data_IF_356191459720
#
_entry.id   IF_356191459720
#
_cell.length_a   1.000
_cell.length_b   1.000
_cell.length_c   1.000
_cell.angle_alpha   90.00
_cell.angle_beta   90.00
_cell.angle_gamma   90.00
#
_symmetry.space_group_name_H-M   'P 1'
#
loop_
_entity.id
_entity.type
_entity.pdbx_description
1 polymer ?
#
# COMPACT_ATOMS: atom_id res chain seq x y z
N UNK A 1 11.65 -12.70 4.97
CA UNK A 1 11.47 -10.86 5.05
C UNK A 1 12.03 -10.35 3.78
N UNK A 2 11.08 -9.51 3.58
CA UNK A 2 11.65 -8.62 2.68
C UNK A 2 13.21 -7.86 2.24
N UNK A 3 13.61 -8.71 0.87
CA UNK A 3 15.11 -8.42 0.86
C UNK A 3 15.23 -7.09 0.35
N UNK A 4 14.85 -5.82 1.22
CA UNK A 4 15.18 -4.47 0.88
C UNK A 4 16.13 -3.92 1.50
N UNK A 5 16.73 -2.94 1.28
CA UNK A 5 17.50 -2.07 2.45
C UNK A 5 16.38 -1.56 3.28
N UNK A 6 16.70 -1.56 4.76
CA UNK A 6 15.89 -0.75 5.43
C UNK A 6 15.70 1.39 5.14
N UNK A 7 16.58 1.81 4.92
CA UNK A 7 16.78 2.56 4.52
C UNK A 7 15.49 3.15 3.33
N UNK A 8 15.05 2.11 2.51
CA UNK A 8 14.04 2.18 1.15
C UNK A 8 12.98 2.14 1.76
N UNK A 9 12.87 1.45 2.73
CA UNK A 9 11.46 1.07 3.19
C UNK A 9 10.95 2.00 3.96
N UNK A 10 11.17 2.77 4.89
CA UNK A 10 11.03 3.91 5.88
C UNK A 10 9.72 4.91 4.75
N UNK A 11 10.30 5.53 4.16
CA UNK A 11 9.39 6.43 3.12
C UNK A 11 7.78 5.81 2.88
N UNK A 12 8.07 4.16 2.71
CA UNK A 12 7.00 3.43 1.95
C UNK A 12 5.84 3.00 3.39
N UNK A 13 6.44 2.80 4.63
CA UNK A 13 5.90 2.70 5.82
C UNK A 13 5.36 4.20 5.96
N UNK A 14 5.90 5.20 6.28
CA UNK A 14 5.27 6.23 6.19
C UNK A 14 4.02 7.06 4.88
N UNK A 15 4.26 6.42 4.34
CA UNK A 15 3.14 6.64 3.13
C UNK A 15 1.85 5.73 3.67
N UNK A 16 2.10 4.52 4.17
CA UNK A 16 1.03 3.28 4.31
C UNK A 16 0.65 4.05 5.99
N UNK A 17 1.01 4.64 6.13
CA UNK A 17 0.49 5.60 7.78
C UNK A 17 -0.41 6.53 7.45
N UNK A 18 0.24 6.80 6.86
CA UNK A 18 -0.90 8.18 5.67
C UNK A 18 -1.64 7.94 5.60
N UNK A 19 -2.07 6.93 4.85
CA UNK A 19 -3.37 6.32 4.74
C UNK A 19 -3.87 5.26 5.74
N UNK A 20 -3.53 5.60 7.02
CA UNK A 20 -4.12 5.24 7.95
C UNK A 20 -4.39 3.61 7.97
N UNK A 21 -3.56 2.68 6.79
CA UNK A 21 -3.23 1.39 6.76
C UNK A 21 -2.35 0.42 7.83
N UNK A 22 -1.14 1.16 8.16
CA UNK A 22 -0.54 0.96 9.43
C UNK A 22 0.22 1.70 9.86
N UNK A 23 0.32 1.12 11.51
CA UNK A 23 0.15 1.63 12.46
C UNK A 23 1.59 0.78 12.96
N UNK A 24 2.34 1.90 13.90
CA UNK A 24 3.79 1.68 14.69
C UNK A 24 3.78 1.23 15.77
N UNK A 25 3.84 -0.07 16.06
CA UNK A 25 3.83 -0.29 17.88
C UNK A 25 5.12 0.06 18.62
N UNK A 26 5.22 1.32 19.54
CA UNK A 26 6.58 1.45 19.86
C UNK A 26 7.02 0.62 20.97
N UNK A 27 7.55 -0.33 21.02
CA UNK A 27 7.78 -1.51 21.72
C UNK A 27 9.45 -1.63 21.95
N UNK A 28 9.90 -1.62 23.47
CA UNK A 28 11.26 -1.09 23.90
C UNK A 28 12.33 -2.13 23.29
N UNK A 29 11.70 -2.85 22.81
CA UNK A 29 12.61 -3.44 22.08
C UNK A 29 12.94 -4.34 20.47
N UNK A 30 11.74 -4.90 20.11
CA UNK A 30 11.58 -4.94 18.70
C UNK A 30 9.92 -3.61 17.98
N UNK A 31 10.34 -2.58 17.70
CA UNK A 31 9.50 -1.77 17.05
C UNK A 31 8.82 -2.49 15.86
N UNK A 32 7.50 -2.52 15.77
CA UNK A 32 6.99 -3.42 14.82
C UNK A 32 5.21 -2.32 14.04
N UNK A 33 5.15 -3.15 12.78
CA UNK A 33 4.06 -2.54 12.11
C UNK A 33 3.38 -3.61 12.07
N UNK A 34 1.88 -2.91 12.38
CA UNK A 34 0.49 -3.73 11.90
C UNK A 34 -0.36 -3.20 10.87
N UNK A 35 -1.01 -4.15 10.66
CA UNK A 35 -2.15 -3.44 9.59
C UNK A 35 -3.82 -3.37 10.20
N UNK A 36 -3.89 -2.17 10.15
CA UNK A 36 -5.23 -1.56 10.66
C UNK A 36 -5.88 -1.40 9.65
N UNK A 37 -6.06 -1.87 8.43
CA UNK A 37 -7.34 -1.54 7.20
C UNK A 37 -7.55 -3.14 7.44
N UNK A 38 -8.97 -3.26 6.80
CA UNK A 38 -9.72 -4.95 6.63
C UNK A 38 -9.19 -5.00 4.53
N UNK A 39 -8.46 -5.97 4.49
CA UNK A 39 -7.47 -5.63 3.61
C UNK A 39 -8.83 -6.22 2.65
N UNK A 40 -9.55 -7.22 2.78
CA UNK A 40 -10.78 -7.69 1.52
C UNK A 40 -11.50 -6.07 1.45
N UNK A 41 -11.35 -5.43 1.93
CA UNK A 41 -12.78 -4.40 1.97
C UNK A 41 -11.93 -2.88 1.65
N UNK A 42 -10.59 -3.10 1.59
CA UNK A 42 -9.68 -1.78 2.01
C UNK A 42 -9.38 -1.69 0.02
N UNK A 43 -9.86 -0.59 -0.77
CA UNK A 43 -9.30 -0.35 -1.88
C UNK A 43 -7.84 -0.25 -2.02
N UNK A 44 -6.95 -0.57 -2.79
CA UNK A 44 -5.62 -0.52 -3.52
C UNK A 44 -5.74 0.67 -4.27
N UNK A 45 -6.37 1.58 -4.52
CA UNK A 45 -6.30 2.31 -5.45
C UNK A 45 -5.56 3.84 -5.01
N UNK A 46 -5.42 3.87 -3.85
CA UNK A 46 -4.91 4.98 -2.96
C UNK A 46 -2.88 4.65 -3.33
N UNK A 47 -2.79 3.56 -2.78
CA UNK A 47 -1.17 2.98 -2.61
C UNK A 47 -1.43 2.71 -4.27
N UNK A 48 -1.74 1.91 -5.49
CA UNK A 48 -1.48 2.25 -6.78
C UNK A 48 -1.09 3.74 -7.34
N UNK A 49 -2.32 4.87 -7.33
CA UNK A 49 -2.03 5.92 -7.58
C UNK A 49 -0.65 6.70 -7.27
N UNK A 50 -0.11 6.70 -6.13
CA UNK A 50 0.93 7.31 -5.47
C UNK A 50 1.95 6.69 -5.48
N UNK A 51 2.49 5.24 -5.68
CA UNK A 51 3.62 4.82 -5.71
C UNK A 51 3.59 4.06 -7.57
N UNK A 52 2.48 3.82 -8.22
CA UNK A 52 2.70 3.33 -9.20
C UNK A 52 2.21 3.74 -10.59
N UNK A 53 1.26 4.69 -10.69
CA UNK A 53 0.80 5.17 -11.86
C UNK A 53 -0.73 6.42 -11.55
N UNK A 54 -0.21 7.14 -11.37
CA UNK A 54 -1.37 8.44 -10.95
C UNK A 54 -2.55 8.33 -12.21
N UNK A 55 -3.67 8.03 -11.36
CA UNK A 55 -4.77 8.30 -12.81
C UNK A 55 -4.87 9.45 -13.24
N UNK A 56 -4.84 9.55 -14.42
CA UNK A 56 -5.01 10.74 -15.34
C UNK A 56 -5.91 10.25 -17.11
N UNK A 57 -6.41 10.89 -17.82
CA UNK A 57 -6.47 10.99 -19.25
C UNK A 57 -6.15 9.54 -19.94
N UNK A 58 -4.81 9.82 -19.73
CA UNK A 58 -3.61 9.02 -20.87
C UNK A 58 -3.48 7.67 -20.06
N UNK A 59 -3.60 7.36 -18.46
CA UNK A 59 -3.50 6.28 -17.96
C UNK A 59 -4.74 5.03 -17.73
N UNK A 60 -5.62 6.02 -18.20
CA UNK A 60 -7.61 5.71 -17.65
C UNK A 60 -7.19 3.99 -18.41
N UNK A 61 -6.77 3.98 -19.59
CA UNK A 61 -7.03 3.10 -20.26
C UNK A 61 -5.91 2.08 -19.45
N UNK A 62 -5.50 1.82 -18.97
CA UNK A 62 -4.42 1.01 -18.44
C UNK A 62 -5.20 0.63 -16.77
N UNK A 63 -5.35 1.53 -16.22
CA UNK A 63 -6.60 1.43 -15.05
C UNK A 63 -7.63 0.70 -15.35
N UNK A 64 -8.11 0.80 -16.49
CA UNK A 64 -9.59 -0.11 -16.46
C UNK A 64 -9.00 -1.74 -16.70
N UNK A 65 -8.23 -1.57 -17.30
CA UNK A 65 -7.45 -3.31 -17.90
C UNK A 65 -6.74 -3.63 -17.13
N UNK A 66 -6.25 -3.16 -15.92
CA UNK A 66 -5.54 -3.79 -14.89
C UNK A 66 -6.71 -4.24 -13.42
N UNK A 67 -7.97 -3.17 -13.15
CA UNK A 67 -8.72 -3.52 -12.67
C UNK A 67 -8.27 -2.66 -11.25
N UNK A 68 -7.68 -1.77 -11.30
CA UNK A 68 -6.91 -0.75 -10.16
C UNK A 68 -8.53 -0.27 -9.66
N UNK A 69 -9.61 0.49 -10.24
CA UNK A 69 -10.62 0.85 -9.57
C UNK A 69 -11.42 0.04 -8.84
N UNK A 70 -10.98 -1.13 -8.66
CA UNK A 70 -11.57 -2.29 -8.18
C UNK A 70 -11.11 -2.61 -7.08
N UNK A 71 -9.71 -2.95 -7.23
CA UNK A 71 -8.88 -4.11 -6.66
C UNK A 71 -8.71 -3.75 -5.47
N UNK A 72 -8.82 -4.95 -4.43
CA UNK A 72 -8.42 -4.45 -2.72
C UNK A 72 -6.50 -4.85 -1.99
N UNK A 73 -6.83 -4.31 -1.22
CA UNK A 73 -5.30 -4.36 -0.65
C UNK A 73 -4.94 -5.96 -0.65
N UNK A 74 -5.84 -6.62 -0.33
CA UNK A 74 -6.03 -8.56 -0.12
C UNK A 74 -5.62 -8.80 -1.33
N UNK A 75 -6.12 -8.31 -2.62
CA UNK A 75 -5.81 -9.21 -3.98
C UNK A 75 -3.80 -8.55 -4.14
N UNK A 76 -3.39 -7.22 -3.88
CA UNK A 76 -2.20 -7.22 -3.58
C UNK A 76 -1.49 -8.02 -3.10
N UNK A 77 -1.55 -8.78 -1.51
CA UNK A 77 -1.27 -9.34 -0.49
C UNK A 77 -1.26 -10.75 -1.37
N UNK A 78 -2.11 -11.06 -2.07
CA UNK A 78 -1.93 -12.56 -2.32
C UNK A 78 -1.36 -12.91 -4.12
N UNK A 79 -1.06 -11.78 -4.80
CA UNK A 79 -0.50 -11.74 -5.93
C UNK A 79 1.16 -11.88 -5.73
#
# INVERSE_FOLDING_TARGET
ALRTDPLHIEPILETLQQFDWVGRLDEPQYPRYVLLCEPARTPAQPLIAQLLIEPSPASRGLWQRAGFDTMTVQELLEA
#
